data_IF_249974804660
#
_entry.id   IF_249974804660
#
_cell.length_a   1.000
_cell.length_b   1.000
_cell.length_c   1.000
_cell.angle_alpha   90.00
_cell.angle_beta   90.00
_cell.angle_gamma   90.00
#
_symmetry.space_group_name_H-M   'P 1'
#
loop_
_entity.id
_entity.type
_entity.pdbx_description
1 polymer ?
#
# COMPACT_ATOMS: atom_id res chain seq x y z
N UNK A 1 -32.97 -20.27 31.86
CA UNK A 1 -31.38 -20.35 31.87
C UNK A 1 -31.49 -20.79 30.08
N UNK A 2 -32.53 -21.57 29.04
CA UNK A 2 -31.46 -21.67 27.80
C UNK A 2 -31.57 -20.12 27.16
N UNK A 3 -32.50 -19.13 27.27
CA UNK A 3 -31.93 -18.10 27.37
C UNK A 3 -31.32 -16.94 27.12
N UNK A 4 -30.48 -16.94 28.20
CA UNK A 4 -28.86 -16.69 28.68
C UNK A 4 -28.12 -17.26 27.88
N UNK A 5 -28.42 -18.51 27.13
CA UNK A 5 -27.30 -19.81 26.46
C UNK A 5 -27.70 -18.84 25.23
N UNK A 6 -28.69 -18.67 24.71
CA UNK A 6 -28.69 -18.23 23.39
C UNK A 6 -28.05 -16.75 23.13
N UNK A 7 -28.43 -15.97 24.30
CA UNK A 7 -27.89 -14.45 24.28
C UNK A 7 -26.34 -14.65 24.21
N UNK A 8 -25.62 -15.55 24.63
CA UNK A 8 -24.60 -16.03 24.63
C UNK A 8 -23.94 -16.23 23.44
N UNK A 9 -24.23 -17.42 23.01
CA UNK A 9 -23.91 -17.81 21.76
C UNK A 9 -24.00 -16.86 20.66
N UNK A 10 -25.19 -15.93 20.30
CA UNK A 10 -25.25 -14.97 19.28
C UNK A 10 -24.04 -13.92 19.72
N UNK A 11 -23.95 -13.64 20.44
CA UNK A 11 -22.85 -12.15 20.97
C UNK A 11 -21.43 -13.07 20.44
N UNK A 12 -21.14 -14.27 20.45
CA UNK A 12 -19.90 -14.79 20.62
C UNK A 12 -19.65 -15.06 18.80
N UNK A 13 -20.77 -14.89 18.69
CA UNK A 13 -20.98 -15.46 16.97
C UNK A 13 -20.52 -13.81 15.93
N UNK A 14 -21.04 -12.70 16.46
CA UNK A 14 -21.10 -11.51 16.00
C UNK A 14 -19.84 -10.68 16.53
N UNK A 15 -18.66 -11.56 17.24
CA UNK A 15 -17.81 -10.91 17.55
C UNK A 15 -16.61 -11.48 16.74
N UNK A 16 -16.83 -12.63 15.74
CA UNK A 16 -16.33 -13.71 15.50
C UNK A 16 -15.78 -13.18 13.36
N UNK A 17 -17.07 -12.12 13.25
CA UNK A 17 -17.61 -11.27 12.05
C UNK A 17 -16.27 -10.31 11.98
N UNK A 18 -15.46 -10.15 12.90
CA UNK A 18 -14.58 -8.51 12.50
C UNK A 18 -13.69 -8.81 11.52
N UNK A 19 -13.66 -7.95 10.45
CA UNK A 19 -12.87 -7.86 8.93
C UNK A 19 -11.13 -8.04 9.68
N UNK A 20 -10.72 -8.73 8.63
CA UNK A 20 -9.75 -9.30 9.03
C UNK A 20 -8.82 -8.21 8.52
N UNK A 21 -7.96 -7.36 9.26
CA UNK A 21 -7.50 -5.94 8.98
C UNK A 21 -6.04 -6.30 8.41
N UNK A 22 -5.53 -6.84 7.50
CA UNK A 22 -4.11 -7.11 7.01
C UNK A 22 -3.60 -5.97 6.41
N UNK A 23 -2.38 -5.60 6.77
CA UNK A 23 -1.43 -4.73 6.45
C UNK A 23 -0.56 -5.72 5.01
N UNK A 24 -0.01 -4.85 3.92
CA UNK A 24 0.41 -5.80 2.52
C UNK A 24 1.82 -4.66 2.80
N UNK A 25 2.69 -4.99 3.67
CA UNK A 25 3.95 -4.55 3.57
C UNK A 25 5.16 -4.75 2.24
N UNK A 26 4.57 -6.04 1.72
CA UNK A 26 5.06 -6.17 -0.06
C UNK A 26 4.31 -5.80 -0.87
N UNK A 27 3.42 -4.74 -1.06
CA UNK A 27 3.05 -3.56 -1.65
C UNK A 27 4.00 -2.52 -1.63
N UNK A 28 4.80 -2.42 -0.78
CA UNK A 28 6.12 -0.95 -0.90
C UNK A 28 7.14 -1.41 -1.01
N UNK A 29 7.65 -2.87 -1.46
CA UNK A 29 8.93 -3.43 -2.00
C UNK A 29 8.58 -3.45 -3.52
N UNK A 30 7.57 -4.03 -3.94
CA UNK A 30 7.06 -4.39 -5.08
C UNK A 30 7.05 -2.31 -6.16
N UNK A 31 6.52 -1.57 -5.86
CA UNK A 31 6.28 -0.07 -6.06
C UNK A 31 7.84 0.26 -5.83
N UNK A 32 8.60 0.02 -4.74
CA UNK A 32 10.01 0.78 -4.68
C UNK A 32 10.47 0.03 -6.22
N UNK A 33 10.19 -1.06 -5.99
CA UNK A 33 11.08 -1.18 -7.81
C UNK A 33 10.58 -0.86 -8.73
N UNK A 34 9.73 -0.85 -8.65
CA UNK A 34 8.84 0.65 -10.04
C UNK A 34 9.46 1.47 -10.41
N UNK A 35 9.01 2.75 -9.20
CA UNK A 35 9.72 3.94 -9.12
C UNK A 35 11.42 3.99 -9.44
N UNK A 36 12.47 2.74 -8.81
CA UNK A 36 13.43 2.74 -9.90
C UNK A 36 13.56 2.58 -11.23
N UNK A 37 12.76 1.54 -11.54
CA UNK A 37 12.88 1.33 -12.81
C UNK A 37 12.39 2.60 -13.74
N UNK A 38 11.58 3.32 -13.32
CA UNK A 38 11.69 5.18 -13.64
C UNK A 38 12.44 6.32 -13.26
N UNK A 39 13.22 5.82 -12.16
CA UNK A 39 14.67 6.91 -12.09
C UNK A 39 15.91 6.34 -13.31
N UNK A 40 15.94 5.14 -13.34
CA UNK A 40 16.85 4.80 -14.64
C UNK A 40 15.98 5.23 -15.83
N UNK A 41 15.46 5.21 -16.24
CA UNK A 41 14.30 5.86 -17.78
C UNK A 41 14.57 7.66 -17.07
N UNK A 42 14.08 8.04 -16.13
CA UNK A 42 14.94 9.33 -16.32
C UNK A 42 16.26 9.97 -16.46
N UNK A 43 17.16 8.92 -15.77
CA UNK A 43 18.81 9.34 -16.04
C UNK A 43 19.03 9.24 -17.36
N UNK A 44 18.71 7.95 -18.09
CA UNK A 44 18.75 7.25 -19.48
C UNK A 44 18.69 8.76 -20.60
N UNK A 45 16.92 9.66 -19.78
CA UNK A 45 16.74 10.89 -20.71
C UNK A 45 17.92 12.01 -20.68
N UNK A 46 18.10 11.51 -19.28
CA UNK A 46 18.85 13.25 -19.20
C UNK A 46 20.64 13.11 -19.51
N UNK A 47 21.01 12.21 -19.61
CA UNK A 47 22.53 11.20 -20.33
C UNK A 47 22.34 11.71 -22.21
N UNK A 48 21.13 11.05 -22.60
CA UNK A 48 20.84 11.48 -23.67
C UNK A 48 20.13 13.07 -24.26
N UNK A 49 20.45 13.89 -23.31
CA UNK A 49 20.19 15.44 -23.45
C UNK A 49 18.75 15.57 -24.06
N UNK A 50 17.91 14.85 -23.62
CA UNK A 50 15.99 14.86 -23.88
C UNK A 50 15.31 15.67 -22.89
N UNK A 51 16.22 15.58 -21.72
CA UNK A 51 15.44 16.77 -20.33
C UNK A 51 16.73 17.44 -19.85
N UNK A 52 16.21 18.54 -19.03
CA UNK A 52 17.35 19.17 -18.29
C UNK A 52 17.52 18.15 -16.80
N UNK A 53 18.72 19.32 -16.20
CA UNK A 53 18.80 18.71 -15.00
C UNK A 53 18.02 19.71 -14.13
N UNK A 54 17.60 20.52 -14.48
CA UNK A 54 16.07 20.82 -13.41
C UNK A 54 14.85 19.64 -13.58
N UNK A 55 14.14 19.32 -14.48
CA UNK A 55 14.02 18.59 -15.11
C UNK A 55 13.87 17.06 -14.89
N UNK A 56 14.93 16.97 -14.46
CA UNK A 56 15.35 15.23 -13.63
C UNK A 56 15.30 15.61 -12.10
N UNK A 57 15.69 16.31 -11.98
CA UNK A 57 15.84 16.94 -10.33
C UNK A 57 14.33 16.71 -10.13
N UNK A 58 13.48 17.16 -10.60
CA UNK A 58 11.61 17.37 -9.88
C UNK A 58 11.76 16.05 -10.22
N UNK A 59 11.79 15.53 -11.21
CA UNK A 59 11.28 13.70 -11.53
C UNK A 59 11.84 13.09 -10.41
N UNK A 60 13.00 13.12 -10.17
CA UNK A 60 13.24 12.30 -9.27
C UNK A 60 12.90 12.35 -7.81
N UNK A 61 12.65 13.61 -7.50
CA UNK A 61 11.80 13.83 -6.24
C UNK A 61 10.76 13.88 -5.90
N UNK A 62 9.99 13.70 -6.89
CA UNK A 62 8.54 13.31 -6.99
C UNK A 62 8.30 12.21 -7.01
N UNK A 63 9.14 11.02 -7.76
CA UNK A 63 9.38 9.76 -7.35
C UNK A 63 9.93 8.95 -6.36
N UNK A 64 10.48 9.96 -5.25
CA UNK A 64 10.94 9.62 -4.22
C UNK A 64 9.56 9.36 -3.15
N UNK A 65 9.16 10.73 -3.06
CA UNK A 65 7.79 11.81 -2.82
C UNK A 65 6.50 10.51 -2.94
N UNK A 66 6.51 9.84 -3.91
CA UNK A 66 5.32 8.72 -4.29
C UNK A 66 5.87 8.00 -4.06
N UNK A 67 7.17 7.05 -3.80
CA UNK A 67 7.85 6.12 -2.77
C UNK A 67 7.43 6.09 -1.63
N UNK A 68 7.42 6.40 -0.91
CA UNK A 68 7.37 6.84 0.53
C UNK A 68 5.30 6.76 0.72
N UNK A 69 4.77 7.88 -0.14
CA UNK A 69 3.12 7.94 0.31
C UNK A 69 3.06 6.09 -0.29
N UNK A 70 3.26 5.60 -1.08
CA UNK A 70 2.54 4.10 -1.41
C UNK A 70 3.42 3.10 -0.29
N UNK A 71 4.35 3.43 0.17
CA UNK A 71 4.81 2.52 1.36
C UNK A 71 4.19 3.30 2.51
N UNK A 72 3.77 4.48 2.91
CA UNK A 72 2.62 4.53 3.98
C UNK A 72 1.40 4.04 4.24
N UNK A 73 0.58 4.08 2.65
CA UNK A 73 -0.09 3.49 2.04
C UNK A 73 -0.84 2.13 2.07
N UNK A 74 0.72 1.05 1.75
CA UNK A 74 1.15 -0.27 2.36
C UNK A 74 0.56 -0.75 4.15
N UNK A 75 0.78 0.39 4.62
CA UNK A 75 0.49 0.15 6.65
C UNK A 75 -0.62 0.33 7.15
N UNK A 76 -1.75 0.98 6.27
CA UNK A 76 -2.17 1.04 6.26
C UNK A 76 -3.72 -0.13 6.42
N UNK A 77 -4.64 -0.36 7.14
CA UNK A 77 -5.15 -1.85 7.16
C UNK A 77 -5.97 -1.59 6.41
N UNK A 78 -6.47 -2.42 5.26
CA UNK A 78 -7.29 -2.31 4.92
C UNK A 78 -8.43 -4.05 5.24
N UNK A 79 -9.38 -3.55 4.66
CA UNK A 79 -10.38 -4.70 5.56
C UNK A 79 -10.59 -5.49 4.53
N UNK A 80 -9.97 -6.37 4.72
CA UNK A 80 -10.13 -7.94 3.71
C UNK A 80 -11.88 -8.13 3.84
N UNK A 81 -12.72 -8.14 2.65
CA UNK A 81 -13.71 -8.56 2.47
C UNK A 81 -13.57 -9.82 2.31
N UNK A 82 -13.48 -10.64 3.28
CA UNK A 82 -13.62 -12.39 3.01
C UNK A 82 -14.68 -13.16 2.52
N UNK A 83 -15.66 -12.28 1.46
CA UNK A 83 -16.65 -13.26 1.14
C UNK A 83 -16.64 -13.58 -0.12
N UNK A 84 -14.98 -14.68 -0.77
CA UNK A 84 -14.80 -15.18 -1.75
C UNK A 84 -14.89 -16.73 -1.08
#
# INVERSE_FOLDING_TARGET
MIKKIICMVFILFTCVCAPEKEKNPKACIEMAAVIENFNLRHRNAFEAGRITQEEYTSRINDNENLKISFCLLSLVPVERNTNF
#
